data_IF_312047005521
#
_entry.id   IF_312047005521
#
_cell.length_a   1.000
_cell.length_b   1.000
_cell.length_c   1.000
_cell.angle_alpha   90.00
_cell.angle_beta   90.00
_cell.angle_gamma   90.00
#
_symmetry.space_group_name_H-M   'P 1'
#
loop_
_entity.id
_entity.type
_entity.pdbx_description
1 polymer ?
#
# COMPACT_ATOMS: atom_id res chain seq x y z
N UNK A 1 -22.44 6.95 -11.53
CA UNK A 1 -22.55 5.63 -10.90
C UNK A 1 -22.75 4.61 -12.31
N UNK A 2 -21.34 4.31 -12.96
CA UNK A 2 -21.44 3.19 -13.92
C UNK A 2 -21.07 2.14 -13.53
N UNK A 3 -21.64 1.17 -13.47
CA UNK A 3 -21.31 -0.13 -12.95
C UNK A 3 -20.64 -0.99 -14.44
N UNK A 4 -19.16 -1.15 -13.83
CA UNK A 4 -18.16 -1.76 -14.58
C UNK A 4 -19.01 -3.43 -14.52
N UNK A 5 -19.78 -4.09 -15.52
CA UNK A 5 -19.81 -5.79 -15.83
C UNK A 5 -18.59 -6.05 -15.73
N UNK A 6 -18.32 -6.84 -14.35
CA UNK A 6 -17.47 -7.97 -14.71
C UNK A 6 -17.82 -9.24 -15.37
N UNK A 7 -17.39 -9.00 -16.65
CA UNK A 7 -17.81 -10.21 -17.88
C UNK A 7 -17.00 -11.77 -16.71
N UNK A 8 -17.30 -12.48 -16.62
CA UNK A 8 -17.46 -14.05 -16.88
C UNK A 8 -16.41 -14.62 -16.08
N UNK A 9 -15.74 -14.40 -15.24
CA UNK A 9 -14.82 -15.53 -14.34
C UNK A 9 -15.46 -16.17 -13.65
N UNK A 10 -14.97 -17.41 -14.03
CA UNK A 10 -15.80 -18.88 -12.89
C UNK A 10 -15.17 -17.99 -12.20
N UNK A 11 -16.05 -18.69 -10.86
CA UNK A 11 -15.21 -18.22 -9.34
C UNK A 11 -14.20 -19.41 -9.02
N UNK A 12 -13.24 -19.34 -8.94
CA UNK A 12 -12.09 -20.09 -8.40
C UNK A 12 -12.48 -21.15 -7.81
N UNK A 13 -12.57 -22.47 -8.19
CA UNK A 13 -13.42 -23.90 -6.62
C UNK A 13 -11.67 -23.50 -5.92
N UNK A 14 -11.59 -22.77 -5.02
CA UNK A 14 -11.01 -22.42 -4.24
C UNK A 14 -11.85 -22.65 -2.58
N UNK A 15 -11.39 -24.06 -2.33
CA UNK A 15 -11.44 -24.60 -0.95
C UNK A 15 -10.55 -23.80 -0.47
N UNK A 16 -10.94 -23.06 0.06
CA UNK A 16 -10.09 -21.59 1.14
C UNK A 16 -9.86 -22.63 2.33
N UNK A 17 -8.87 -23.45 2.17
CA UNK A 17 -7.97 -24.14 3.06
C UNK A 17 -6.69 -23.08 4.10
N UNK A 18 -6.92 -22.03 4.36
CA UNK A 18 -6.21 -21.03 5.06
C UNK A 18 -5.14 -21.57 5.71
N UNK A 19 -5.60 -23.06 6.17
CA UNK A 19 -4.88 -23.83 7.28
C UNK A 19 -3.69 -24.46 6.59
N UNK A 20 -4.02 -24.58 5.30
CA UNK A 20 -3.45 -25.08 4.47
C UNK A 20 -1.86 -24.82 4.09
N UNK A 21 -1.98 -23.38 3.85
CA UNK A 21 -0.98 -22.16 3.41
C UNK A 21 -0.01 -21.90 4.54
N UNK A 22 -0.66 -22.10 5.65
CA UNK A 22 -0.01 -21.58 6.90
C UNK A 22 1.05 -23.13 7.05
N UNK A 23 0.72 -23.98 6.98
CA UNK A 23 1.55 -25.68 7.20
C UNK A 23 2.25 -25.71 6.61
N UNK A 24 2.11 -25.14 4.67
CA UNK A 24 2.77 -25.61 3.90
C UNK A 24 4.03 -24.51 3.66
N UNK A 25 3.33 -22.87 4.27
CA UNK A 25 4.18 -22.03 4.22
C UNK A 25 4.45 -21.45 2.71
N UNK A 26 3.44 -22.05 1.71
CA UNK A 26 3.08 -21.61 0.26
C UNK A 26 1.86 -21.25 -0.12
N UNK A 27 2.05 -19.98 -0.99
CA UNK A 27 1.00 -19.71 -0.97
C UNK A 27 0.93 -19.91 -3.01
N UNK A 28 -0.72 -19.99 -3.26
CA UNK A 28 -1.13 -20.57 -4.47
C UNK A 28 -0.45 -19.52 -5.73
N UNK A 29 -0.61 -20.07 -6.78
CA UNK A 29 -0.45 -19.07 -7.88
C UNK A 29 -1.26 -18.50 -8.06
N UNK A 30 -2.81 -18.50 -8.06
CA UNK A 30 -3.39 -17.99 -8.29
C UNK A 30 -3.60 -16.72 -7.30
N UNK A 31 -3.45 -16.80 -6.24
CA UNK A 31 -3.65 -15.57 -5.01
C UNK A 31 -2.54 -14.36 -5.88
N UNK A 32 -0.92 -14.59 -6.31
CA UNK A 32 -0.18 -13.87 -6.74
C UNK A 32 -0.53 -13.42 -7.85
N UNK A 33 -1.62 -13.87 -8.84
CA UNK A 33 -1.74 -13.34 -9.76
C UNK A 33 -2.49 -11.97 -9.85
N UNK A 34 -2.10 -10.96 -10.32
CA UNK A 34 -3.01 -9.87 -10.94
C UNK A 34 -3.25 -9.06 -12.18
N UNK A 35 -4.65 -8.78 -12.53
CA UNK A 35 -4.86 -8.07 -13.32
C UNK A 35 -4.17 -6.35 -13.86
N UNK A 36 -3.37 -6.29 -14.00
CA UNK A 36 -3.26 -4.75 -14.34
C UNK A 36 -4.16 -3.78 -15.01
N UNK A 37 -4.41 -2.91 -14.43
CA UNK A 37 -5.18 -2.13 -15.26
C UNK A 37 -4.79 -0.96 -15.16
N UNK A 38 -4.99 0.29 -16.45
CA UNK A 38 -4.12 1.47 -16.78
C UNK A 38 -5.20 2.59 -16.19
N UNK A 39 -4.60 3.50 -15.25
CA UNK A 39 -5.76 4.91 -15.00
C UNK A 39 -4.87 5.70 -15.47
N UNK A 40 -5.63 6.49 -16.49
CA UNK A 40 -5.02 7.75 -16.79
C UNK A 40 -4.84 9.31 -15.50
N UNK A 41 -3.93 9.64 -15.51
CA UNK A 41 -3.59 10.52 -14.18
C UNK A 41 -4.01 12.00 -15.27
N UNK A 42 -2.99 12.25 -15.72
CA UNK A 42 -3.10 13.71 -16.63
C UNK A 42 -2.21 14.09 -17.88
N UNK A 43 -2.39 15.27 -18.43
CA UNK A 43 -1.41 15.02 -19.33
C UNK A 43 -1.78 14.30 -20.95
N UNK A 44 -0.37 14.08 -21.79
CA UNK A 44 -1.32 13.82 -23.07
C UNK A 44 -1.43 11.92 -23.04
N UNK A 45 -2.52 11.56 -23.65
CA UNK A 45 -2.67 9.75 -23.53
C UNK A 45 -1.66 9.24 -24.08
N UNK A 46 -1.32 9.70 -24.90
CA UNK A 46 -0.43 9.10 -25.93
C UNK A 46 1.29 8.65 -24.73
N UNK A 47 1.06 9.06 -23.95
CA UNK A 47 2.86 9.08 -22.94
C UNK A 47 2.57 7.59 -22.07
N UNK A 48 2.97 7.06 -21.99
CA UNK A 48 2.68 5.95 -20.89
C UNK A 48 3.19 6.44 -19.72
N UNK A 49 3.55 7.61 -19.62
CA UNK A 49 4.14 7.72 -17.82
C UNK A 49 2.71 8.30 -17.48
N UNK A 50 2.09 9.19 -18.12
CA UNK A 50 1.00 9.67 -17.55
C UNK A 50 -0.46 8.79 -17.26
N UNK A 51 -0.32 6.89 -17.19
CA UNK A 51 -0.91 6.48 -16.89
C UNK A 51 -0.10 5.90 -15.56
N UNK A 52 -1.05 4.92 -14.86
CA UNK A 52 -1.32 4.94 -13.33
C UNK A 52 -1.64 2.94 -13.41
N UNK A 53 -0.64 2.33 -12.99
CA UNK A 53 -0.89 0.77 -13.34
C UNK A 53 -1.50 0.79 -11.58
N UNK A 54 -2.73 -0.41 -11.94
CA UNK A 54 -3.45 -0.71 -10.84
C UNK A 54 -3.70 -1.87 -10.57
N UNK A 55 -3.46 -2.90 -9.90
CA UNK A 55 -3.05 -4.44 -10.21
C UNK A 55 -3.92 -4.86 -9.28
N UNK A 56 -5.01 -5.71 -9.58
CA UNK A 56 -6.71 -5.78 -9.50
C UNK A 56 -6.04 -7.55 -9.13
N UNK A 57 -6.01 -7.84 -7.88
CA UNK A 57 -5.62 -9.18 -7.32
C UNK A 57 -7.16 -9.97 -7.25
N UNK A 58 -7.23 -10.89 -7.32
CA UNK A 58 -8.40 -12.09 -6.98
C UNK A 58 -9.01 -11.70 -4.86
N UNK A 59 -10.08 -11.80 -5.23
CA UNK A 59 -10.54 -11.84 -3.81
C UNK A 59 -9.97 -12.78 -2.83
N UNK A 60 -9.93 -14.05 -2.87
CA UNK A 60 -8.97 -15.42 -2.12
C UNK A 60 -7.74 -14.61 -1.70
N UNK A 61 -6.49 -14.00 -2.66
CA UNK A 61 -5.48 -13.30 -2.36
C UNK A 61 -5.87 -11.67 -1.43
N UNK A 62 -6.60 -11.06 -1.69
CA UNK A 62 -6.97 -9.83 -0.88
C UNK A 62 -7.40 -10.35 0.40
N UNK A 63 -8.55 -11.66 0.69
CA UNK A 63 -8.71 -11.74 2.03
C UNK A 63 -7.57 -12.49 3.15
N UNK A 64 -6.49 -13.07 2.04
CA UNK A 64 -5.53 -13.56 2.65
C UNK A 64 -4.25 -12.31 3.04
N UNK A 65 -4.28 -11.60 2.25
CA UNK A 65 -3.47 -10.70 2.88
C UNK A 65 -3.62 -9.36 4.09
N UNK A 66 -5.02 -9.31 4.09
CA UNK A 66 -5.90 -8.66 4.98
C UNK A 66 -6.19 -9.70 6.35
N UNK A 67 -5.65 -10.66 5.99
CA UNK A 67 -5.91 -11.65 7.25
C UNK A 67 -4.09 -11.57 7.92
N UNK A 68 -3.08 -11.85 7.00
CA UNK A 68 -1.29 -11.05 7.09
C UNK A 68 -1.28 -9.90 8.06
N UNK A 69 -2.38 -8.62 7.26
CA UNK A 69 -1.83 -7.64 7.21
C UNK A 69 -2.46 -7.47 9.49
N UNK A 70 -3.95 -7.88 9.30
CA UNK A 70 -4.19 -7.58 10.57
C UNK A 70 -3.27 -8.26 11.58
N UNK A 71 -2.61 -9.62 11.40
CA UNK A 71 -2.05 -9.99 12.16
C UNK A 71 -0.60 -9.58 13.00
N UNK A 72 0.42 -8.63 11.65
CA UNK A 72 1.09 -7.71 11.72
C UNK A 72 1.33 -6.85 12.61
N UNK A 73 -0.54 -5.91 12.29
CA UNK A 73 -0.81 -4.90 13.34
C UNK A 73 -0.83 -5.18 14.35
N UNK A 74 -1.43 -6.59 14.62
CA UNK A 74 -1.28 -6.41 16.06
C UNK A 74 0.03 -6.89 17.32
N UNK A 75 1.00 -7.49 16.15
CA UNK A 75 2.13 -7.72 17.13
C UNK A 75 3.27 -7.04 17.00
N UNK A 76 3.56 -6.63 15.86
CA UNK A 76 5.04 -6.13 15.09
C UNK A 76 4.58 -4.22 14.89
N UNK A 77 3.84 -3.62 14.31
CA UNK A 77 3.63 -3.00 13.87
C UNK A 77 4.13 -1.56 15.08
N UNK A 78 3.54 -1.65 15.96
CA UNK A 78 3.85 -0.80 17.49
C UNK A 78 5.14 -0.84 17.60
N UNK A 79 5.82 -1.89 17.60
CA UNK A 79 7.26 -2.10 17.77
C UNK A 79 8.35 -1.57 16.96
N UNK A 80 7.70 -2.00 15.84
CA UNK A 80 8.84 -1.77 14.46
C UNK A 80 8.70 -0.36 14.04
N UNK A 81 7.97 0.33 13.66
CA UNK A 81 7.26 1.57 13.16
C UNK A 81 7.68 2.27 14.55
N UNK A 82 8.83 3.41 14.01
CA UNK A 82 8.72 4.49 14.86
C UNK A 82 7.19 5.72 14.97
N UNK A 83 6.71 6.47 15.79
CA UNK A 83 6.37 7.39 15.95
C UNK A 83 5.62 8.12 14.78
N UNK A 84 7.07 8.76 14.21
CA UNK A 84 6.89 9.27 13.33
C UNK A 84 6.07 9.05 11.56
N UNK A 85 5.87 7.82 11.76
CA UNK A 85 5.25 6.94 10.51
C UNK A 85 4.13 7.35 10.65
N UNK A 86 3.46 7.60 9.28
CA UNK A 86 1.74 8.20 9.62
C UNK A 86 1.27 7.28 8.24
N UNK A 87 2.07 7.09 7.80
CA UNK A 87 1.73 6.38 6.46
C UNK A 87 1.26 4.96 6.60
N UNK A 88 0.31 4.43 5.87
CA UNK A 88 0.05 2.62 5.85
C UNK A 88 -0.11 2.33 7.29
N UNK A 89 -0.26 3.04 8.62
CA UNK A 89 -0.76 2.76 10.02
C UNK A 89 -1.91 3.41 10.33
N UNK A 90 -2.52 1.99 11.21
CA UNK A 90 -4.08 2.12 11.52
C UNK A 90 -4.05 3.41 12.88
N UNK A 91 -5.17 4.46 12.18
CA UNK A 91 -5.49 5.46 13.51
C UNK A 91 -4.68 6.46 12.76
N UNK A 92 -3.30 6.31 11.61
CA UNK A 92 -2.87 7.19 11.47
C UNK A 92 -2.94 8.15 10.32
N UNK A 93 -2.57 8.75 9.75
CA UNK A 93 -3.18 9.33 8.80
C UNK A 93 -2.20 11.04 8.11
N UNK A 94 -2.33 11.56 6.75
CA UNK A 94 -1.68 12.36 6.13
C UNK A 94 -1.86 14.01 7.69
N UNK A 95 -2.97 14.10 8.17
CA UNK A 95 -2.99 14.97 9.05
C UNK A 95 -2.47 14.69 10.25
N UNK A 96 -2.02 14.01 10.85
CA UNK A 96 -1.15 13.81 11.30
C UNK A 96 0.38 14.06 11.01
N UNK A 97 0.68 13.63 10.04
CA UNK A 97 2.19 14.09 9.45
C UNK A 97 2.20 16.15 9.49
N UNK A 98 0.49 16.56 8.43
CA UNK A 98 0.52 18.39 8.44
C UNK A 98 0.78 18.42 10.01
N UNK A 99 0.28 18.21 11.17
CA UNK A 99 0.27 18.38 12.41
C UNK A 99 1.50 18.41 12.75
N UNK A 100 2.18 17.66 12.76
CA UNK A 100 3.28 17.08 13.63
C UNK A 100 4.40 18.10 13.01
N UNK A 101 4.48 18.26 11.43
CA UNK A 101 5.64 18.92 10.92
C UNK A 101 4.88 20.91 11.08
N UNK A 102 3.65 21.08 11.19
CA UNK A 102 3.56 22.74 12.17
C UNK A 102 3.88 22.91 13.52
N UNK A 103 3.53 21.48 14.23
CA UNK A 103 4.41 21.44 15.82
C UNK A 103 5.96 22.13 15.53
N UNK A 104 6.91 21.12 14.58
CA UNK A 104 8.02 21.79 14.04
C UNK A 104 8.63 23.16 13.87
N UNK A 105 7.44 23.03 13.02
CA UNK A 105 7.65 24.93 12.38
C UNK A 105 7.22 25.58 13.40
N UNK A 106 6.87 25.58 14.52
CA UNK A 106 5.93 26.67 15.45
C UNK A 106 7.33 26.77 16.85
N UNK A 107 7.74 25.07 16.80
CA UNK A 107 8.91 25.41 17.77
C UNK A 107 10.16 25.72 17.25
N UNK A 108 10.40 25.53 16.04
CA UNK A 108 11.64 26.54 15.78
C UNK A 108 11.04 28.08 15.28
N UNK A 109 9.94 28.47 15.31
CA UNK A 109 9.72 29.95 15.24
C UNK A 109 9.75 30.52 16.78
N UNK A 110 9.52 29.91 17.67
CA UNK A 110 9.25 30.45 18.79
C UNK A 110 10.90 30.41 19.70
N UNK A 111 11.81 29.63 19.31
CA UNK A 111 13.00 29.35 19.71
C UNK A 111 13.81 30.99 18.34
N UNK A 112 13.55 31.11 17.80
CA UNK A 112 13.98 31.83 16.63
C UNK A 112 15.38 30.94 16.16
N UNK A 113 14.87 29.60 15.54
CA UNK A 113 16.28 28.98 15.63
C UNK A 113 15.59 28.72 13.58
N UNK A 114 16.45 29.22 12.47
CA UNK A 114 16.07 28.27 11.41
C UNK A 114 16.17 26.31 10.80
N UNK A 115 14.64 26.24 9.87
CA UNK A 115 14.25 25.30 10.16
C UNK A 115 14.71 24.98 8.81
N UNK A 116 15.44 23.91 8.08
CA UNK A 116 15.33 23.27 6.81
C UNK A 116 14.71 21.92 6.91
N UNK A 117 13.68 21.70 5.67
CA UNK A 117 12.75 21.12 5.23
C UNK A 117 13.32 20.28 4.08
N UNK A 118 13.62 18.99 4.41
CA UNK A 118 13.42 18.29 2.68
C UNK A 118 12.21 17.21 2.28
N UNK A 119 11.25 17.38 1.62
CA UNK A 119 10.76 16.21 1.25
C UNK A 119 11.32 15.86 0.27
N UNK A 120 10.94 14.05 0.07
CA UNK A 120 11.40 12.90 -0.94
C UNK A 120 10.15 12.99 -0.97
N UNK A 121 10.30 12.45 -2.48
CA UNK A 121 8.81 11.75 -3.36
C UNK A 121 9.71 10.49 -4.46
N UNK A 122 9.69 9.45 -3.89
CA UNK A 122 10.10 8.18 -4.77
C UNK A 122 8.65 8.24 -6.19
N UNK A 123 9.77 7.97 -7.53
CA UNK A 123 9.41 7.85 -8.50
C UNK A 123 9.07 6.38 -8.25
N UNK A 124 7.36 5.65 -8.84
CA UNK A 124 7.30 4.44 -9.17
C UNK A 124 7.81 3.78 -8.00
N UNK A 125 7.77 4.11 -6.44
CA UNK A 125 8.26 3.18 -5.28
C UNK A 125 7.90 1.72 -5.12
N UNK A 126 7.12 1.17 -5.46
CA UNK A 126 6.33 -0.44 -5.02
C UNK A 126 7.15 -1.08 -6.35
N UNK A 127 7.16 0.02 -7.57
CA UNK A 127 8.11 -0.98 -8.80
C UNK A 127 9.02 -1.27 -9.05
N UNK A 128 9.68 0.15 -8.11
CA UNK A 128 11.28 -0.17 -7.95
C UNK A 128 12.08 -0.71 -6.41
N UNK A 129 11.27 -1.51 -6.08
CA UNK A 129 11.51 -2.53 -4.79
C UNK A 129 12.10 -3.49 -5.31
N UNK A 130 13.38 -3.95 -4.73
CA UNK A 130 14.03 -5.13 -4.97
C UNK A 130 13.41 -6.20 -4.22
N UNK A 131 12.96 -7.41 -4.97
CA UNK A 131 11.72 -7.88 -4.38
C UNK A 131 12.79 -9.40 -3.88
N UNK A 132 14.09 -9.51 -4.39
CA UNK A 132 14.69 -10.36 -3.53
C UNK A 132 15.59 -9.95 -2.73
N UNK A 133 15.44 -8.82 -2.22
CA UNK A 133 16.33 -8.29 -1.10
C UNK A 133 15.40 -8.42 0.37
N UNK A 134 14.04 -8.66 -0.14
CA UNK A 134 12.89 -8.25 0.74
C UNK A 134 12.78 -9.45 1.74
#
# INVERSE_FOLDING_TARGET
MKYLNLVGTKPPKCSLNSSSIWKQGKVPQDFKDANITKLFKKGKRSICDNYRGISLFVIAGKILARVILNRLNESLLDSICSESQCGFRKGRGTVDMIFSLRQVQEKAREQNKPLYMLFIDLTKAFDTVNRDAL
#
